data_IF_925005520150
#
_entry.id   IF_925005520150
#
_cell.length_a   1.000
_cell.length_b   1.000
_cell.length_c   1.000
_cell.angle_alpha   90.00
_cell.angle_beta   90.00
_cell.angle_gamma   90.00
#
_symmetry.space_group_name_H-M   'P 1'
#
loop_
_entity.id
_entity.type
_entity.pdbx_description
1 polymer ?
#
# COMPACT_ATOMS: atom_id res chain seq x y z
N UNK A 1 -18.42 -3.84 -28.66
CA UNK A 1 -19.07 -3.70 -27.35
C UNK A 1 -17.84 -3.31 -26.46
N UNK A 2 -18.20 -2.29 -25.97
CA UNK A 2 -17.44 -1.52 -24.78
C UNK A 2 -17.33 -2.58 -24.17
N UNK A 3 -16.19 -3.16 -22.92
CA UNK A 3 -15.98 -4.18 -22.27
C UNK A 3 -16.88 -3.69 -20.81
N UNK A 4 -17.88 -3.95 -20.56
CA UNK A 4 -18.69 -3.09 -19.01
C UNK A 4 -16.86 -3.73 -18.11
N UNK A 5 -16.87 -2.39 -16.99
CA UNK A 5 -15.94 -2.03 -16.28
C UNK A 5 -16.66 -2.61 -15.24
N UNK A 6 -15.95 -3.61 -14.02
CA UNK A 6 -15.94 -4.06 -13.24
C UNK A 6 -15.60 -2.43 -12.44
N UNK A 7 -17.08 -2.48 -11.18
CA UNK A 7 -17.19 -1.64 -10.30
C UNK A 7 -17.50 -2.27 -9.10
N UNK A 8 -16.65 -1.54 -7.74
CA UNK A 8 -16.99 -1.70 -6.37
C UNK A 8 -17.69 -0.68 -6.18
N UNK A 9 -19.29 -0.96 -5.62
CA UNK A 9 -20.28 -0.27 -5.41
C UNK A 9 -19.76 0.32 -3.87
N UNK A 10 -18.80 -0.30 -3.32
CA UNK A 10 -19.17 -0.07 -1.30
C UNK A 10 -17.13 1.62 -2.00
N UNK A 11 -16.37 1.41 -2.97
CA UNK A 11 -15.52 2.03 -3.05
C UNK A 11 -15.23 2.20 -4.52
N UNK A 12 -16.18 3.01 -5.15
CA UNK A 12 -16.21 3.14 -6.71
C UNK A 12 -15.02 3.93 -7.49
N UNK A 13 -13.90 4.25 -6.63
CA UNK A 13 -12.80 4.32 -7.04
C UNK A 13 -11.84 3.64 -7.33
N UNK A 14 -11.90 2.09 -7.01
CA UNK A 14 -11.12 1.47 -7.48
C UNK A 14 -10.95 0.97 -8.89
N UNK A 15 -9.26 0.63 -8.78
CA UNK A 15 -9.05 -0.02 -10.42
C UNK A 15 -9.41 -1.40 -9.99
N UNK A 16 -10.24 -1.72 -10.05
CA UNK A 16 -10.98 -3.40 -10.00
C UNK A 16 -10.03 -4.64 -10.34
N UNK A 17 -10.06 -4.35 -11.60
CA UNK A 17 -8.80 -4.86 -12.37
C UNK A 17 -7.26 -5.15 -12.35
N UNK A 18 -7.04 -3.73 -11.85
CA UNK A 18 -5.37 -3.68 -11.51
C UNK A 18 -5.50 -4.16 -9.82
N UNK A 19 -6.52 -4.23 -9.08
CA UNK A 19 -6.17 -4.52 -7.85
C UNK A 19 -6.39 -5.87 -8.07
N UNK A 20 -6.86 -6.93 -8.51
CA UNK A 20 -7.03 -7.75 -8.50
C UNK A 20 -5.86 -8.26 -9.58
N UNK A 21 -5.20 -8.16 -10.58
CA UNK A 21 -4.13 -8.49 -11.41
C UNK A 21 -2.76 -8.22 -9.82
N UNK A 22 -3.33 -7.10 -9.01
CA UNK A 22 -2.31 -7.29 -8.16
C UNK A 22 -2.20 -8.14 -7.06
N UNK A 23 -3.18 -8.80 -6.86
CA UNK A 23 -3.86 -9.90 -5.56
C UNK A 23 -2.82 -11.03 -6.39
N UNK A 24 -3.01 -11.24 -7.74
CA UNK A 24 -2.29 -12.33 -7.86
C UNK A 24 -0.94 -12.32 -8.21
N UNK A 25 -0.53 -11.52 -8.47
CA UNK A 25 1.16 -11.22 -8.41
C UNK A 25 2.10 -11.48 -6.87
N UNK A 26 1.05 -10.55 -6.06
CA UNK A 26 1.32 -11.37 -4.48
C UNK A 26 1.34 -12.44 -4.32
N UNK A 27 0.22 -13.28 -4.72
CA UNK A 27 0.10 -14.61 -4.09
C UNK A 27 0.99 -15.29 -5.12
N UNK A 28 1.57 -15.26 -6.07
CA UNK A 28 2.31 -15.84 -7.10
C UNK A 28 4.00 -15.60 -6.35
N UNK A 29 4.54 -14.89 -5.66
CA UNK A 29 5.84 -14.52 -4.87
C UNK A 29 6.39 -15.80 -4.49
N UNK A 30 5.48 -16.37 -3.54
CA UNK A 30 6.09 -17.47 -2.39
C UNK A 30 7.02 -17.28 -1.85
N UNK A 31 8.03 -17.97 -2.09
CA UNK A 31 9.57 -18.55 -1.36
C UNK A 31 10.39 -16.86 -1.83
N UNK A 32 10.27 -15.83 -2.84
CA UNK A 32 10.92 -15.48 -3.07
C UNK A 32 10.58 -13.85 -2.17
N UNK A 33 9.58 -14.11 -1.10
CA UNK A 33 9.69 -13.35 -0.01
C UNK A 33 9.83 -13.49 1.03
N UNK A 34 11.15 -14.27 0.94
CA UNK A 34 11.99 -15.00 2.26
C UNK A 34 13.63 -14.38 2.06
N UNK A 35 14.06 -13.67 1.05
CA UNK A 35 14.97 -13.35 0.49
C UNK A 35 15.83 -11.94 1.10
N UNK A 36 17.12 -11.91 0.83
CA UNK A 36 17.62 -10.30 1.06
C UNK A 36 16.10 -9.14 1.31
N UNK A 37 15.63 -8.40 2.15
CA UNK A 37 14.71 -7.61 1.94
C UNK A 37 14.58 -6.68 1.09
N UNK A 38 15.67 -5.57 0.79
CA UNK A 38 15.49 -5.02 -0.66
C UNK A 38 15.08 -5.63 -2.18
N UNK A 39 15.57 -6.76 -2.01
CA UNK A 39 14.82 -7.81 -3.13
C UNK A 39 13.55 -8.23 -3.05
N UNK A 40 13.17 -8.64 -1.79
CA UNK A 40 11.59 -8.86 -1.57
C UNK A 40 10.92 -7.56 -1.53
N UNK A 41 11.86 -6.12 -1.59
CA UNK A 41 10.60 -4.90 -1.19
C UNK A 41 10.19 -4.72 -2.77
N UNK A 42 11.64 -4.99 -3.40
CA UNK A 42 11.50 -4.90 -5.95
C UNK A 42 9.99 -5.35 -5.84
N UNK A 43 10.55 -6.75 -5.58
CA UNK A 43 9.16 -7.77 -5.56
C UNK A 43 7.80 -7.23 -5.11
N UNK A 44 7.57 -6.87 -3.90
CA UNK A 44 6.48 -6.18 -3.68
C UNK A 44 6.21 -4.80 -4.17
N UNK A 45 7.14 -4.08 -4.66
CA UNK A 45 6.35 -2.72 -5.20
C UNK A 45 6.07 -3.48 -6.75
N UNK A 46 6.97 -4.56 -7.75
CA UNK A 46 6.23 -5.08 -8.92
C UNK A 46 4.70 -5.62 -8.91
N UNK A 47 4.95 -6.45 -7.62
CA UNK A 47 3.24 -6.81 -7.62
C UNK A 47 2.12 -6.10 -6.86
N UNK A 48 1.98 -4.18 -6.42
CA UNK A 48 1.95 -3.22 -6.26
C UNK A 48 1.50 -2.67 -7.54
N UNK A 49 2.10 -2.85 -8.53
CA UNK A 49 2.49 -2.37 -10.03
C UNK A 49 2.92 -0.94 -9.86
N UNK A 50 4.13 -1.21 -9.21
CA UNK A 50 4.65 0.49 -8.76
C UNK A 50 6.40 0.27 -9.32
N UNK A 51 6.82 1.28 -9.75
CA UNK A 51 8.32 1.12 -10.35
C UNK A 51 9.01 1.46 -9.01
N UNK A 52 10.55 1.07 -9.02
CA UNK A 52 11.10 1.42 -8.14
C UNK A 52 12.27 2.92 -8.59
N UNK A 53 11.62 3.69 -8.25
CA UNK A 53 12.09 5.17 -7.88
C UNK A 53 12.70 5.79 -7.06
N UNK A 54 14.12 5.39 -6.58
CA UNK A 54 14.74 5.96 -5.73
C UNK A 54 15.47 7.20 -5.69
N UNK A 55 15.80 7.34 -6.69
CA UNK A 55 16.32 9.09 -6.91
C UNK A 55 15.65 10.11 -6.98
N UNK A 56 15.68 10.98 -6.68
CA UNK A 56 14.74 12.54 -6.43
C UNK A 56 16.01 13.17 -6.55
N UNK A 57 16.04 15.00 -6.72
CA UNK A 57 16.30 15.71 -6.93
C UNK A 57 17.37 16.43 -5.67
N UNK A 58 18.53 16.11 -5.27
CA UNK A 58 18.94 16.44 -3.73
C UNK A 58 18.35 18.03 -3.61
N UNK A 59 17.72 17.83 -2.69
CA UNK A 59 16.86 19.12 -1.97
C UNK A 59 15.32 19.28 -2.15
N UNK A 60 14.87 18.50 -2.95
CA UNK A 60 13.82 18.48 -3.10
C UNK A 60 12.57 18.14 -1.77
N UNK A 61 11.95 18.78 -1.56
CA UNK A 61 10.89 19.11 -0.01
C UNK A 61 10.00 17.82 -0.25
N UNK A 62 9.20 17.15 0.92
CA UNK A 62 8.66 16.21 1.39
C UNK A 62 7.71 16.18 0.22
N UNK A 63 7.12 17.31 0.02
CA UNK A 63 5.89 17.49 -0.40
C UNK A 63 5.99 17.40 -1.69
N UNK A 64 7.21 17.79 -2.20
CA UNK A 64 7.85 17.76 -4.16
C UNK A 64 7.98 16.39 -4.04
N UNK A 65 8.65 15.32 -3.20
CA UNK A 65 9.06 14.04 -3.26
C UNK A 65 7.94 13.26 -3.62
N UNK A 66 6.89 13.16 -3.37
CA UNK A 66 5.90 12.53 -3.89
C UNK A 66 5.16 12.42 -5.23
N UNK A 67 4.96 14.04 -5.09
CA UNK A 67 4.50 14.69 -7.11
C UNK A 67 5.38 13.44 -7.93
N UNK A 68 6.83 13.94 -7.53
CA UNK A 68 7.90 13.13 -8.41
C UNK A 68 7.59 11.94 -8.44
N UNK A 69 7.27 10.91 -7.89
CA UNK A 69 6.58 9.19 -7.58
C UNK A 69 7.83 8.88 -6.95
N UNK A 70 8.64 9.46 -6.10
CA UNK A 70 9.39 8.66 -5.22
C UNK A 70 8.54 7.42 -4.43
N UNK A 71 9.22 6.05 -4.65
CA UNK A 71 8.66 5.64 -3.85
C UNK A 71 9.34 4.52 -3.25
N UNK A 72 10.60 4.87 -2.44
CA UNK A 72 11.53 4.48 -1.97
C UNK A 72 11.19 4.41 -0.46
N UNK A 73 10.10 4.92 -0.06
CA UNK A 73 9.98 4.74 0.91
C UNK A 73 8.62 3.54 1.21
N UNK A 74 8.02 3.20 0.57
CA UNK A 74 7.21 2.29 0.07
C UNK A 74 7.62 0.75 0.56
N UNK A 75 6.86 -0.06 1.86
CA UNK A 75 7.13 -0.64 2.71
C UNK A 75 8.15 -0.80 3.47
N UNK A 76 9.15 0.33 3.26
CA UNK A 76 10.02 0.83 4.24
C UNK A 76 10.04 1.69 5.27
N UNK A 77 8.76 1.76 6.14
CA UNK A 77 8.24 2.51 7.02
C UNK A 77 7.19 2.02 7.97
N UNK A 78 6.35 2.92 8.61
CA UNK A 78 5.18 1.85 9.53
C UNK A 78 4.29 2.51 8.89
N UNK A 79 3.95 3.60 8.14
CA UNK A 79 2.78 3.97 7.82
C UNK A 79 2.15 3.80 6.07
N UNK A 80 3.58 3.89 5.12
CA UNK A 80 3.38 3.23 4.01
C UNK A 80 3.09 2.21 3.47
N UNK A 81 2.10 1.40 3.44
CA UNK A 81 2.41 0.24 3.94
C UNK A 81 1.33 -0.50 2.70
N UNK A 82 0.38 -0.17 2.42
CA UNK A 82 -0.96 -0.25 1.64
C UNK A 82 -0.76 0.06 0.28
N UNK A 83 -0.78 -1.01 -0.84
CA UNK A 83 -0.49 -1.31 -1.86
C UNK A 83 -2.21 -0.96 -2.62
N UNK A 84 -2.26 0.59 -2.95
CA UNK A 84 -3.89 0.92 -3.23
C UNK A 84 -3.78 0.76 -4.63
N UNK A 85 -4.86 0.88 -5.61
CA UNK A 85 -5.14 0.72 -6.45
C UNK A 85 -6.23 1.39 -7.27
N UNK A 86 -6.22 2.55 -7.70
CA UNK A 86 -7.39 4.20 -8.07
C UNK A 86 -7.65 3.57 -9.34
N UNK A 87 -8.59 4.13 -9.79
CA UNK A 87 -9.07 5.00 -10.84
C UNK A 87 -8.28 6.01 -11.47
N UNK A 88 -7.82 6.09 -12.86
CA UNK A 88 -7.18 7.78 -13.18
C UNK A 88 -7.93 8.88 -12.53
N UNK A 89 -9.37 8.72 -12.99
CA UNK A 89 -10.09 10.27 -12.67
C UNK A 89 -9.82 10.60 -10.82
N UNK A 90 -9.54 8.95 -10.10
CA UNK A 90 -9.54 9.86 -8.82
C UNK A 90 -8.01 9.76 -8.20
N UNK A 91 -6.85 9.43 -9.01
CA UNK A 91 -5.87 9.48 -8.55
C UNK A 91 -5.49 11.10 -8.27
N UNK A 92 -6.13 11.97 -8.73
CA UNK A 92 -6.12 13.33 -8.77
C UNK A 92 -6.37 13.93 -7.12
N UNK A 93 -7.51 13.20 -6.89
CA UNK A 93 -7.77 13.49 -5.47
C UNK A 93 -7.17 14.13 -4.56
N UNK A 94 -7.33 15.11 -3.96
CA UNK A 94 -6.43 15.55 -2.95
C UNK A 94 -7.04 15.78 -1.83
N UNK A 95 -6.28 15.60 -0.43
CA UNK A 95 -6.85 15.36 1.17
C UNK A 95 -7.40 16.88 1.16
N UNK A 96 -8.63 17.03 0.91
CA UNK A 96 -9.25 17.94 1.09
C UNK A 96 -10.05 18.53 2.63
N UNK A 97 -10.51 19.70 3.20
CA UNK A 97 -10.99 20.08 3.95
C UNK A 97 -12.37 19.43 4.01
N UNK A 98 -13.20 18.67 5.56
CA UNK A 98 -14.46 18.61 5.28
C UNK A 98 -14.50 16.81 5.26
N UNK A 99 -15.86 16.18 5.13
CA UNK A 99 -15.43 15.00 5.28
C UNK A 99 -14.77 13.65 4.46
N UNK A 100 -13.84 14.06 3.13
CA UNK A 100 -12.93 13.65 2.89
C UNK A 100 -11.31 13.88 3.62
N UNK A 101 -11.84 13.92 4.76
CA UNK A 101 -10.10 14.45 5.61
C UNK A 101 -9.31 13.76 6.15
N UNK A 102 -8.53 13.14 5.50
CA UNK A 102 -7.47 12.28 6.33
C UNK A 102 -6.67 12.60 7.43
N UNK A 103 -7.10 12.34 8.44
CA UNK A 103 -6.40 13.21 9.95
C UNK A 103 -4.83 12.42 9.98
N UNK A 104 -3.89 13.50 9.95
CA UNK A 104 -2.42 13.44 10.17
C UNK A 104 -2.10 13.18 8.39
N UNK A 105 -2.64 13.80 7.67
CA UNK A 105 -2.03 13.71 6.26
C UNK A 105 -2.32 15.47 5.66
N UNK A 106 -1.44 16.12 5.22
CA UNK A 106 -1.02 17.77 4.71
C UNK A 106 -2.02 17.83 3.84
N UNK A 107 -3.07 18.78 4.18
CA UNK A 107 -4.22 19.95 3.18
C UNK A 107 -3.50 19.61 2.00
N UNK A 108 -4.25 19.51 0.98
CA UNK A 108 -3.84 19.47 -0.54
C UNK A 108 -3.03 18.71 -1.07
N UNK A 109 -2.86 17.50 -0.85
CA UNK A 109 -1.72 16.29 -0.71
C UNK A 109 -2.06 15.80 -1.97
N UNK A 110 -1.00 16.19 -3.14
CA UNK A 110 -1.13 15.87 -4.41
C UNK A 110 -0.41 14.74 -5.04
N UNK A 111 -0.98 13.86 -5.31
CA UNK A 111 -0.39 12.68 -5.41
C UNK A 111 -0.25 12.07 -6.59
N UNK A 112 -1.44 12.79 -7.25
CA UNK A 112 -1.54 12.04 -8.90
C UNK A 112 -0.29 12.02 -9.93
N UNK A 113 0.43 13.22 -9.66
CA UNK A 113 1.31 13.55 -11.01
C UNK A 113 2.34 12.33 -10.54
N UNK A 114 2.64 12.10 -8.91
CA UNK A 114 3.87 10.74 -8.42
C UNK A 114 2.92 9.82 -8.77
N UNK A 115 1.78 9.31 -8.95
CA UNK A 115 0.69 8.04 -9.19
C UNK A 115 1.41 7.69 -10.40
N UNK A 116 1.11 8.53 -11.46
CA UNK A 116 1.25 8.70 -12.87
C UNK A 116 2.62 7.88 -13.04
N UNK A 117 3.63 9.24 -12.66
CA UNK A 117 5.07 8.52 -13.02
C UNK A 117 5.51 7.23 -12.39
N UNK A 118 4.93 6.86 -11.09
CA UNK A 118 5.43 5.62 -10.47
C UNK A 118 4.42 4.36 -10.82
N UNK A 119 3.37 4.12 -11.90
CA UNK A 119 2.51 3.12 -11.82
C UNK A 119 3.19 2.60 -13.22
N UNK A 120 3.28 0.90 -12.83
CA UNK A 120 3.55 0.05 -13.90
C UNK A 120 2.14 -0.21 -15.27
N UNK A 121 2.01 0.45 -16.02
CA UNK A 121 1.08 0.24 -17.20
C UNK A 121 0.81 -0.94 -17.58
N UNK A 122 1.39 -2.59 -17.34
CA UNK A 122 1.51 -3.52 -17.86
C UNK A 122 0.49 -4.42 -16.08
N UNK A 123 -0.22 -3.23 -15.16
CA UNK A 123 -0.82 -4.06 -14.67
C UNK A 123 -2.40 -3.48 -14.65
N UNK A 124 -2.50 -2.61 -15.50
CA UNK A 124 -3.64 -2.47 -15.87
C UNK A 124 -4.41 -0.90 -15.74
N UNK A 125 -5.58 -0.46 -16.33
CA UNK A 125 -5.71 1.09 -16.40
C UNK A 125 -5.88 1.42 -14.90
N UNK A 126 -6.02 2.58 -14.78
CA UNK A 126 -5.21 3.48 -13.47
C UNK A 126 -4.18 3.70 -13.11
N UNK A 127 -3.89 3.67 -11.69
CA UNK A 127 -2.78 4.48 -10.63
C UNK A 127 -2.81 3.21 -9.91
N UNK A 128 -1.11 2.88 -9.22
CA UNK A 128 -1.10 2.58 -8.45
C UNK A 128 -0.31 3.51 -7.46
N UNK A 129 -0.33 3.47 -5.75
CA UNK A 129 0.06 4.13 -4.94
C UNK A 129 0.40 3.10 -3.57
N UNK A 130 1.76 3.61 -2.71
CA UNK A 130 1.65 3.17 -1.61
C UNK A 130 1.11 4.07 -0.51
N UNK A 131 -0.15 4.38 -0.62
CA UNK A 131 -1.02 5.03 0.90
C UNK A 131 -0.47 5.16 2.19
N UNK A 132 -0.82 5.96 2.99
CA UNK A 132 -0.20 6.20 4.40
C UNK A 132 -1.68 5.00 5.06
N UNK A 133 -1.49 4.31 5.85
CA UNK A 133 -2.40 3.33 6.58
C UNK A 133 -2.66 3.90 8.14
N UNK A 134 -2.50 5.67 8.45
CA UNK A 134 -3.05 6.13 9.59
C UNK A 134 -4.54 5.89 9.55
N UNK A 135 -5.37 5.67 10.45
CA UNK A 135 -6.64 5.13 10.56
C UNK A 135 -7.46 4.09 9.75
N UNK A 136 -6.39 2.80 9.35
CA UNK A 136 -6.62 1.76 8.95
C UNK A 136 -7.66 0.69 10.11
N UNK A 137 -7.57 1.29 11.35
CA UNK A 137 -7.51 0.32 12.61
C UNK A 137 -9.09 0.79 12.78
N UNK A 138 -10.23 1.89 11.74
CA UNK A 138 -11.33 1.92 12.68
C UNK A 138 -11.91 1.25 11.07
N UNK A 139 -13.14 1.18 11.89
CA UNK A 139 -14.32 0.27 11.12
C UNK A 139 -15.59 1.74 10.71
N UNK A 140 -15.70 1.82 9.06
CA UNK A 140 -14.67 1.90 8.17
C UNK A 140 -13.03 2.03 8.27
N UNK A 141 -12.76 2.05 7.50
CA UNK A 141 -11.36 2.27 7.31
C UNK A 141 -11.28 3.73 7.12
N UNK A 142 -10.37 4.53 7.54
CA UNK A 142 -10.35 6.14 7.07
C UNK A 142 -8.78 6.47 7.23
N UNK A 143 -7.93 5.80 6.26
CA UNK A 143 -7.17 5.99 5.89
C UNK A 143 -6.75 6.59 4.51
N UNK A 144 -6.20 6.80 3.94
CA UNK A 144 -6.32 7.91 2.68
C UNK A 144 -6.27 7.14 1.30
N UNK A 145 -6.55 5.30 1.46
CA UNK A 145 -6.77 4.47 0.51
C UNK A 145 -8.75 4.69 0.17
N UNK A 146 -9.30 4.60 1.30
CA UNK A 146 -10.78 4.11 1.58
C UNK A 146 -11.35 6.02 1.81
N UNK A 147 -10.73 6.74 1.88
CA UNK A 147 -11.17 8.38 2.24
C UNK A 147 -11.03 9.20 1.01
N UNK A 148 -9.66 9.27 0.40
CA UNK A 148 -9.21 10.44 -0.67
C UNK A 148 -9.40 10.31 -1.90
N UNK A 149 -9.23 8.47 -2.09
CA UNK A 149 -9.56 8.14 -3.17
C UNK A 149 -10.50 6.84 -3.64
N UNK A 150 -11.52 7.06 -2.36
CA UNK A 150 -12.71 6.09 -2.12
C UNK A 150 -12.24 4.74 -2.82
N UNK A 151 -11.12 4.09 -2.57
CA UNK A 151 -10.76 2.64 -3.06
C UNK A 151 -10.30 1.73 -2.15
N UNK A 152 -10.63 0.24 -2.40
CA UNK A 152 -9.80 -0.42 -1.78
C UNK A 152 -8.30 -0.59 -1.85
N UNK A 153 -7.91 -1.68 -0.91
CA UNK A 153 -6.40 -1.90 -0.79
C UNK A 153 -6.28 -3.09 -2.00
N UNK A 154 -4.83 -3.17 -2.93
CA UNK A 154 -4.91 -4.52 -3.16
C UNK A 154 -4.37 -5.39 -2.53
N UNK A 155 -3.64 -5.30 -1.34
CA UNK A 155 -2.82 -5.52 -0.23
C UNK A 155 -2.59 -4.78 0.88
N UNK A 156 -2.17 -4.94 2.39
CA UNK A 156 -1.35 -4.44 3.26
C UNK A 156 -0.30 -5.47 3.76
N UNK A 157 1.01 -4.44 4.10
CA UNK A 157 2.00 -5.16 4.23
C UNK A 157 1.82 -4.80 5.69
N UNK A 158 1.63 -6.01 6.74
CA UNK A 158 1.73 -6.10 8.22
C UNK A 158 2.74 -6.99 8.99
N UNK A 159 3.75 -6.20 9.70
CA UNK A 159 4.72 -6.98 10.67
C UNK A 159 4.39 -7.79 11.31
N UNK A 160 4.91 -9.34 11.79
CA UNK A 160 4.38 -10.30 12.80
C UNK A 160 5.14 -9.52 14.19
N UNK A 161 3.92 -10.04 15.31
CA UNK A 161 4.68 -9.49 16.90
C UNK A 161 4.99 -11.34 17.09
N UNK A 162 5.75 -11.61 18.08
CA UNK A 162 6.65 -10.42 18.58
C UNK A 162 7.88 -10.25 18.38
N UNK A 163 8.58 -10.88 17.53
CA UNK A 163 9.84 -10.66 17.07
C UNK A 163 9.89 -9.65 15.84
N UNK A 164 8.51 -9.52 15.10
CA UNK A 164 8.54 -8.59 14.06
C UNK A 164 9.63 -9.02 12.76
N UNK A 165 10.02 -9.89 12.48
CA UNK A 165 11.13 -10.34 11.70
C UNK A 165 10.44 -11.25 10.25
N UNK A 166 8.83 -11.71 10.52
CA UNK A 166 8.43 -12.07 9.49
C UNK A 166 6.96 -10.97 9.26
N UNK A 167 6.66 -10.90 7.75
CA UNK A 167 5.49 -10.47 7.57
C UNK A 167 4.11 -11.08 6.99
N UNK A 168 3.05 -10.56 7.29
CA UNK A 168 1.89 -11.35 6.10
C UNK A 168 1.82 -9.92 5.15
N UNK A 169 0.76 -10.49 4.26
CA UNK A 169 0.11 -9.79 3.28
C UNK A 169 -1.00 -10.03 3.42
N UNK A 170 -1.80 -8.59 3.21
CA UNK A 170 -3.21 -8.67 3.59
C UNK A 170 -4.32 -7.81 2.86
N UNK A 171 -5.36 -8.73 2.22
CA UNK A 171 -6.14 -7.64 1.47
C UNK A 171 -7.03 -6.68 2.05
N UNK A 172 -7.77 -6.06 1.64
CA UNK A 172 -8.92 -4.94 1.45
C UNK A 172 -9.45 -5.50 3.14
N UNK A 173 -10.26 -6.88 3.22
CA UNK A 173 -10.67 -7.69 4.25
C UNK A 173 -10.05 -7.95 5.18
N UNK A 174 -9.08 -7.91 4.96
CA UNK A 174 -7.70 -8.43 6.14
C UNK A 174 -7.72 -9.96 5.63
N UNK A 175 -8.03 -11.04 4.62
CA UNK A 175 -7.64 -12.05 4.65
C UNK A 175 -6.46 -12.32 4.06
N UNK A 176 -5.78 -13.24 4.53
CA UNK A 176 -4.17 -13.81 4.03
C UNK A 176 -4.40 -13.87 2.80
N UNK A 177 -2.75 -13.16 2.12
CA UNK A 177 -2.67 -13.16 0.56
C UNK A 177 -1.11 -14.15 0.59
N UNK A 178 -0.17 -13.95 1.14
CA UNK A 178 1.13 -14.23 1.37
C UNK A 178 1.85 -14.12 2.52
N UNK A 179 3.09 -14.46 2.94
CA UNK A 179 3.77 -14.03 3.82
C UNK A 179 5.53 -14.34 3.63
N UNK A 180 6.07 -13.31 4.61
CA UNK A 180 7.45 -14.16 4.38
C UNK A 180 8.92 -13.69 5.54
N UNK A 181 9.85 -14.07 5.63
CA UNK A 181 10.57 -14.20 6.71
C UNK A 181 12.08 -13.79 6.07
N UNK A 182 12.07 -11.76 5.71
CA UNK A 182 13.10 -11.61 4.89
C UNK A 182 14.29 -11.59 5.82
N UNK A 183 15.11 -11.36 5.23
CA UNK A 183 16.93 -11.36 5.97
C UNK A 183 17.50 -9.55 5.44
N UNK A 184 18.81 -9.68 6.14
CA UNK A 184 19.55 -8.87 5.74
C UNK A 184 19.19 -7.28 6.42
N UNK A 185 18.68 -6.06 5.82
CA UNK A 185 19.20 -4.58 5.98
C UNK A 185 17.16 -4.70 5.87
N UNK A 186 16.62 -5.42 7.21
CA UNK A 186 15.32 -4.71 7.32
C UNK A 186 14.72 -3.56 7.87
N UNK A 187 13.77 -3.10 7.56
CA UNK A 187 13.20 -1.65 8.16
C UNK A 187 13.65 -1.85 9.87
N UNK A 188 13.78 -0.63 10.40
CA UNK A 188 14.06 -0.24 12.20
C UNK A 188 12.76 -1.12 12.64
N UNK A 189 13.23 -1.94 13.53
CA UNK A 189 12.26 -2.88 14.17
C UNK A 189 11.59 -1.97 15.15
N UNK A 190 11.79 -0.55 15.52
CA UNK A 190 10.89 0.41 15.88
C UNK A 190 9.72 0.86 14.57
N UNK A 191 9.71 0.72 13.53
CA UNK A 191 9.15 0.90 12.08
C UNK A 191 8.43 -0.35 11.94
N UNK A 192 8.82 -1.29 12.13
CA UNK A 192 7.76 -2.79 11.71
C UNK A 192 6.80 -2.58 13.29
N UNK A 193 7.32 -2.14 14.59
CA UNK A 193 6.36 -2.83 15.49
C UNK A 193 5.66 -1.60 15.92
N UNK A 194 5.68 -0.45 15.49
CA UNK A 194 4.73 0.88 14.95
C UNK A 194 3.61 0.56 13.52
N UNK A 195 3.95 -0.18 12.64
CA UNK A 195 3.23 -0.97 11.29
C UNK A 195 2.30 -2.28 12.40
N UNK A 196 2.53 -2.80 13.52
CA UNK A 196 1.68 -3.73 13.64
C UNK A 196 0.99 -2.76 14.53
N UNK A 197 1.84 -2.17 15.60
CA UNK A 197 0.21 -1.14 16.44
C UNK A 197 -0.46 -0.40 16.11
N UNK A 198 -0.28 0.28 14.72
CA UNK A 198 -1.07 1.01 14.06
C UNK A 198 -3.18 0.03 13.40
N UNK A 199 -2.57 -1.04 13.54
CA UNK A 199 -3.19 -1.91 12.94
C UNK A 199 -3.94 -2.83 13.94
N UNK A 200 -3.42 -2.82 15.15
CA UNK A 200 -3.82 -3.68 16.01
C UNK A 200 -4.89 -3.71 16.24
N UNK A 201 -6.01 -4.20 16.69
CA UNK A 201 -7.55 -4.99 16.97
C UNK A 201 -8.27 -4.75 16.09
N UNK A 202 -8.18 -3.96 15.21
CA UNK A 202 -8.46 -4.23 13.33
C UNK A 202 -8.57 -5.87 12.38
N UNK A 203 -9.26 -5.98 11.51
CA UNK A 203 -8.98 -6.97 10.38
C UNK A 203 -7.40 -7.36 10.03
N UNK A 204 -6.85 -6.36 10.00
CA UNK A 204 -5.71 -6.69 8.99
C UNK A 204 -4.53 -6.68 10.29
N UNK A 205 -4.49 -7.35 11.60
CA UNK A 205 -3.56 -7.48 12.54
C UNK A 205 -3.96 -9.44 13.14
N UNK A 206 -5.14 -9.98 12.69
CA UNK A 206 -5.59 -11.56 12.57
C UNK A 206 -4.39 -12.28 12.31
N UNK A 207 -4.15 -12.15 10.89
CA UNK A 207 -2.98 -12.69 10.43
C UNK A 207 -1.93 -12.87 10.56
N UNK A 208 -1.47 -11.32 11.02
CA UNK A 208 -0.10 -11.20 12.05
C UNK A 208 0.20 -11.76 12.93
N UNK A 209 -0.82 -11.60 13.59
CA UNK A 209 -0.87 -12.14 15.06
C UNK A 209 -0.78 -13.64 14.98
N UNK A 210 -1.76 -14.77 13.85
CA UNK A 210 -1.79 -16.23 13.94
C UNK A 210 -0.12 -16.34 13.78
N UNK A 211 0.70 -15.93 12.47
CA UNK A 211 1.54 -16.00 11.81
C UNK A 211 2.84 -16.09 12.69
N UNK A 212 2.89 -14.75 12.97
CA UNK A 212 3.95 -14.81 14.35
C UNK A 212 4.05 -15.37 15.90
N UNK A 213 2.17 -16.12 15.75
CA UNK A 213 2.42 -16.92 17.12
C UNK A 213 3.41 -18.73 17.05
N UNK A 214 4.17 -18.79 15.80
CA UNK A 214 4.26 -20.06 15.05
C UNK A 214 6.15 -20.06 15.14
#
# INVERSE_FOLDING_TARGET
MPAMRLVDEKYPGTAVERMLASRERVRSLGEELNGEWESVRQKLLWAAGLRDLKNVRPGARCRELAGMGYTGHAFNDNNHCDATTMLGDVAHNENEEGESRVKGIAIGNRLGPGIEIASLPELGEGGSWSTCTNGCHLDPPQDVAHIQFKSRIAFKLVWCPPSFESFVLVDDDGAFLNSGTPTGQLPPLMQRRLNFELVKGSKYAIEASRVGAQ
#
